data_IF_337159373210
#
_entry.id   IF_337159373210
#
_cell.length_a   1.000
_cell.length_b   1.000
_cell.length_c   1.000
_cell.angle_alpha   90.00
_cell.angle_beta   90.00
_cell.angle_gamma   90.00
#
_symmetry.space_group_name_H-M   'P 1'
#
loop_
_entity.id
_entity.type
_entity.pdbx_description
1 polymer ?
#
# COMPACT_ATOMS: atom_id res chain seq x y z
N UNK A 1 11.37 -14.42 -71.07
CA UNK A 1 10.26 -14.47 -71.15
C UNK A 1 10.50 -14.58 -69.56
N UNK A 2 10.05 -13.53 -69.05
CA UNK A 2 10.38 -13.11 -67.08
C UNK A 2 9.33 -12.92 -66.90
N UNK A 3 8.71 -13.78 -65.85
CA UNK A 3 7.79 -13.82 -65.42
C UNK A 3 8.16 -13.23 -63.66
N UNK A 4 7.28 -11.91 -63.77
CA UNK A 4 7.25 -11.12 -62.71
C UNK A 4 6.28 -11.63 -61.45
N UNK A 5 6.45 -11.78 -60.20
CA UNK A 5 5.96 -12.42 -59.40
C UNK A 5 5.46 -11.94 -58.38
N UNK A 6 4.74 -11.13 -58.14
CA UNK A 6 3.72 -10.39 -57.19
C UNK A 6 3.65 -10.96 -56.25
N UNK A 7 4.25 -10.62 -54.71
CA UNK A 7 3.46 -10.73 -53.52
C UNK A 7 2.38 -10.32 -52.86
N UNK A 8 1.46 -10.53 -52.95
CA UNK A 8 0.71 -10.05 -51.71
C UNK A 8 0.92 -9.95 -49.91
N UNK A 9 1.65 -8.69 -49.36
CA UNK A 9 1.48 -8.99 -48.14
C UNK A 9 0.30 -8.32 -47.50
N UNK A 10 -0.64 -9.71 -46.99
CA UNK A 10 -1.85 -9.27 -46.32
C UNK A 10 -1.41 -9.17 -44.71
N UNK A 11 -2.37 -7.60 -44.45
CA UNK A 11 -2.05 -7.09 -43.44
C UNK A 11 -2.84 -7.64 -42.57
N UNK A 12 -3.08 -7.74 -41.46
CA UNK A 12 -4.13 -8.37 -40.52
C UNK A 12 -4.72 -7.46 -39.76
N UNK A 13 -5.97 -7.49 -39.97
CA UNK A 13 -6.99 -6.09 -39.41
C UNK A 13 -6.44 -6.03 -37.76
N UNK A 14 -6.23 -4.45 -37.40
CA UNK A 14 -6.03 -4.35 -36.14
C UNK A 14 -7.37 -4.17 -35.63
N UNK A 15 -7.79 -5.33 -34.60
CA UNK A 15 -9.11 -5.28 -33.65
C UNK A 15 -8.98 -3.93 -32.69
N UNK A 16 -9.81 -3.11 -33.11
CA UNK A 16 -10.23 -2.16 -32.35
C UNK A 16 -10.65 -2.04 -30.92
N UNK A 17 -9.75 -2.31 -29.90
CA UNK A 17 -10.57 -2.76 -28.44
C UNK A 17 -11.49 -1.95 -28.25
N UNK A 18 -13.01 -2.31 -27.63
CA UNK A 18 -13.90 -1.28 -27.42
C UNK A 18 -13.28 -0.27 -26.37
N UNK A 19 -13.71 0.86 -26.37
CA UNK A 19 -13.38 2.30 -25.41
C UNK A 19 -13.96 1.52 -23.94
N UNK A 20 -13.19 1.14 -23.09
CA UNK A 20 -13.59 0.81 -21.61
C UNK A 20 -14.75 1.97 -21.00
N UNK A 21 -15.79 1.04 -20.56
CA UNK A 21 -16.94 1.74 -20.05
C UNK A 21 -16.29 2.54 -18.80
N UNK A 22 -16.83 3.96 -18.99
CA UNK A 22 -16.69 4.88 -17.92
C UNK A 22 -17.32 4.28 -16.94
N UNK A 23 -17.06 4.05 -15.74
CA UNK A 23 -17.95 3.46 -14.67
C UNK A 23 -19.03 4.84 -14.42
N UNK A 24 -20.22 4.07 -14.09
CA UNK A 24 -21.43 4.95 -14.01
C UNK A 24 -20.75 6.14 -12.58
N UNK A 25 -21.20 7.35 -13.15
CA UNK A 25 -20.91 8.05 -11.63
C UNK A 25 -22.06 8.02 -10.51
N UNK A 26 -21.63 8.04 -9.44
CA UNK A 26 -22.53 7.24 -8.29
C UNK A 26 -22.90 8.48 -8.25
N UNK A 27 -24.67 7.60 -7.78
CA UNK A 27 -25.76 8.54 -7.74
C UNK A 27 -25.50 9.42 -5.85
N UNK A 28 -25.79 10.67 -6.00
CA UNK A 28 -25.98 11.39 -4.99
C UNK A 28 -26.23 10.86 -3.39
N UNK A 29 -27.04 9.86 -3.48
CA UNK A 29 -27.29 9.03 -2.51
C UNK A 29 -26.54 7.85 -1.87
N UNK A 30 -25.54 7.53 -2.83
CA UNK A 30 -24.59 6.86 -2.76
C UNK A 30 -23.24 6.83 -2.37
N UNK A 31 -22.71 8.30 -2.25
CA UNK A 31 -22.12 9.23 -2.18
C UNK A 31 -22.32 9.58 -0.95
N UNK A 32 -23.35 9.79 -0.09
CA UNK A 32 -24.09 10.20 1.01
C UNK A 32 -23.51 8.76 2.15
N UNK A 33 -24.24 7.95 1.46
CA UNK A 33 -24.22 6.79 1.96
C UNK A 33 -22.27 6.30 2.52
N UNK A 34 -22.09 5.91 1.30
CA UNK A 34 -20.11 5.54 1.46
C UNK A 34 -19.72 6.75 2.24
N UNK A 35 -20.09 8.08 2.52
CA UNK A 35 -19.42 8.52 3.41
C UNK A 35 -19.71 8.33 4.71
N UNK A 36 -21.06 7.94 5.02
CA UNK A 36 -21.45 7.86 6.12
C UNK A 36 -20.89 6.40 6.74
N UNK A 37 -20.58 5.66 5.71
CA UNK A 37 -20.22 4.07 6.29
C UNK A 37 -18.34 4.57 6.83
N UNK A 38 -17.64 5.23 6.06
CA UNK A 38 -16.57 5.71 5.88
C UNK A 38 -16.44 6.51 7.40
N UNK A 39 -17.18 7.23 8.16
CA UNK A 39 -16.92 8.31 8.96
C UNK A 39 -17.48 7.22 10.14
N UNK A 40 -18.28 6.12 10.02
CA UNK A 40 -18.52 4.95 11.93
C UNK A 40 -17.62 4.06 11.33
N UNK A 41 -16.58 3.36 10.66
CA UNK A 41 -14.94 3.02 10.55
C UNK A 41 -13.74 3.79 11.10
N UNK A 42 -13.96 5.14 10.72
CA UNK A 42 -13.37 6.26 11.49
C UNK A 42 -13.24 6.00 13.26
N UNK A 43 -14.63 6.64 13.52
CA UNK A 43 -14.89 6.67 14.28
C UNK A 43 -14.73 5.43 15.60
N UNK A 44 -14.89 4.28 14.64
CA UNK A 44 -14.96 2.72 15.55
C UNK A 44 -13.23 2.42 15.34
N UNK A 45 -12.13 2.38 14.59
CA UNK A 45 -10.88 2.39 14.27
C UNK A 45 -10.36 4.30 15.74
N UNK A 46 -10.88 4.95 15.91
CA UNK A 46 -10.18 6.19 16.20
C UNK A 46 -10.71 5.80 17.63
N UNK A 47 -11.93 4.97 18.46
CA UNK A 47 -12.21 4.46 19.93
C UNK A 47 -11.18 3.74 20.27
N UNK A 48 -10.95 2.13 18.97
CA UNK A 48 -10.17 1.10 19.56
C UNK A 48 -9.02 1.33 20.47
N UNK A 49 -8.88 0.76 21.64
CA UNK A 49 -7.41 1.47 22.19
C UNK A 49 -6.46 -0.13 21.75
N UNK A 50 -6.63 -0.85 20.67
CA UNK A 50 -6.01 -1.78 20.45
C UNK A 50 -6.78 -2.23 18.93
N UNK A 51 -5.41 -2.27 18.23
CA UNK A 51 -5.88 -3.61 16.66
C UNK A 51 -4.87 -3.66 15.91
N UNK A 52 -5.24 -4.19 15.20
CA UNK A 52 -3.84 -5.12 14.50
C UNK A 52 -4.40 -4.94 12.86
N UNK A 53 -3.92 -4.66 11.90
CA UNK A 53 -4.69 -5.41 10.64
C UNK A 53 -3.27 -5.85 9.73
N UNK A 54 -3.39 -6.21 8.85
CA UNK A 54 -2.21 -7.14 7.64
C UNK A 54 -1.91 -5.90 6.23
N UNK A 55 -1.35 -5.42 6.09
CA UNK A 55 -1.03 -5.11 4.42
C UNK A 55 0.00 -6.17 3.52
N UNK A 56 -0.82 -6.83 2.55
CA UNK A 56 -0.21 -6.39 1.58
C UNK A 56 0.70 -5.67 0.65
N UNK A 57 1.77 -5.65 0.36
CA UNK A 57 2.02 -4.86 -0.89
C UNK A 57 2.66 -5.29 -1.96
N UNK A 58 2.58 -5.04 -3.26
CA UNK A 58 2.95 -5.61 -4.75
C UNK A 58 3.11 -4.27 -5.42
N UNK A 59 4.33 -4.44 -5.95
CA UNK A 59 4.81 -3.18 -6.88
C UNK A 59 5.59 -4.12 -7.84
N UNK A 60 5.78 -3.36 -9.11
CA UNK A 60 6.45 -3.33 -10.21
C UNK A 60 7.94 -2.67 -10.07
N UNK A 61 8.93 -3.24 -10.21
CA UNK A 61 10.12 -2.55 -10.74
C UNK A 61 10.99 -2.63 -12.09
N UNK A 62 11.36 -1.80 -13.16
CA UNK A 62 11.80 -1.91 -13.65
C UNK A 62 13.75 -1.79 -13.85
N UNK A 63 13.58 -2.79 -14.14
CA UNK A 63 15.19 -3.22 -14.53
C UNK A 63 16.09 -2.22 -15.47
N UNK A 64 16.93 -2.84 -15.31
CA UNK A 64 17.87 -1.83 -16.36
C UNK A 64 17.76 -2.50 -17.72
N UNK A 65 17.95 -3.68 -17.64
CA UNK A 65 17.83 -4.92 -18.17
C UNK A 65 15.82 -4.23 -19.27
N UNK A 66 15.55 -3.67 -19.32
CA UNK A 66 13.99 -3.50 -19.43
C UNK A 66 13.13 -4.75 -19.13
N UNK A 67 13.63 -5.70 -18.15
CA UNK A 67 12.38 -6.70 -17.36
C UNK A 67 11.59 -5.94 -16.25
N UNK A 68 10.71 -6.27 -16.36
CA UNK A 68 9.81 -5.91 -15.33
C UNK A 68 9.84 -6.69 -13.99
N UNK A 69 10.45 -6.44 -12.83
CA UNK A 69 9.87 -7.92 -11.17
C UNK A 69 9.33 -7.42 -10.79
N UNK A 70 8.37 -8.15 -10.24
CA UNK A 70 7.57 -7.89 -9.38
C UNK A 70 8.08 -7.98 -8.04
N UNK A 71 8.16 -7.09 -6.68
CA UNK A 71 7.91 -7.12 -5.79
C UNK A 71 6.72 -7.48 -4.54
N UNK A 72 6.77 -8.04 -3.28
CA UNK A 72 5.90 -7.94 -2.65
C UNK A 72 6.52 -8.23 -1.12
N UNK A 73 5.45 -7.58 -0.37
CA UNK A 73 5.84 -7.02 0.58
C UNK A 73 4.40 -7.53 1.65
N UNK A 74 4.41 -8.09 3.15
CA UNK A 74 3.47 -8.31 3.90
C UNK A 74 3.93 -7.71 5.33
N UNK A 75 2.97 -6.57 5.81
CA UNK A 75 3.24 -6.07 6.84
C UNK A 75 1.95 -6.51 8.20
N UNK A 76 2.89 -6.94 9.11
CA UNK A 76 1.64 -7.16 10.26
C UNK A 76 1.92 -5.70 11.28
N UNK A 77 0.90 -5.07 11.23
CA UNK A 77 0.75 -3.86 12.18
C UNK A 77 0.00 -3.96 13.29
N UNK A 78 0.54 -3.78 14.60
CA UNK A 78 -0.26 -3.60 15.73
C UNK A 78 -0.34 -2.53 16.24
N UNK A 79 -1.09 -1.89 16.49
CA UNK A 79 -1.03 -0.57 17.53
C UNK A 79 -2.04 -0.73 18.80
N UNK A 80 -1.78 -0.10 20.02
CA UNK A 80 -2.05 0.12 21.45
C UNK A 80 -1.84 1.54 21.61
N UNK A 81 -3.14 1.77 21.86
CA UNK A 81 -2.67 3.25 22.10
C UNK A 81 -3.04 3.53 23.59
N UNK A 82 -2.12 5.08 24.36
CA UNK A 82 -1.77 6.13 23.78
C UNK A 82 -0.57 5.67 22.26
N UNK A 83 0.58 5.04 22.66
CA UNK A 83 1.99 5.52 21.78
C UNK A 83 2.30 4.38 21.84
N UNK A 84 1.92 2.66 21.70
CA UNK A 84 2.34 1.72 21.13
C UNK A 84 2.32 1.16 19.50
N UNK A 85 3.52 1.27 19.11
CA UNK A 85 3.10 0.48 17.76
C UNK A 85 3.78 -0.47 17.63
N UNK A 86 3.82 -1.42 16.72
CA UNK A 86 4.59 -2.96 16.25
C UNK A 86 4.44 -3.11 14.72
N UNK A 87 5.18 -3.06 14.39
CA UNK A 87 5.20 -3.88 12.45
C UNK A 87 6.42 -4.56 12.60
N UNK A 88 5.56 -5.75 11.51
CA UNK A 88 6.48 -7.01 11.15
C UNK A 88 6.31 -6.65 9.94
N UNK A 89 7.23 -7.02 9.08
CA UNK A 89 8.13 -7.21 7.88
C UNK A 89 8.57 -8.19 7.51
N UNK A 90 7.74 -8.42 6.07
CA UNK A 90 8.42 -9.89 5.17
C UNK A 90 8.61 -9.48 3.77
N UNK A 91 9.58 -9.73 3.28
CA UNK A 91 9.30 -9.40 1.92
C UNK A 91 9.50 -10.43 0.65
N UNK A 92 9.10 -10.72 -0.28
CA UNK A 92 9.62 -11.59 -1.30
C UNK A 92 11.00 -11.88 -1.79
N UNK A 93 11.62 -10.85 -1.63
CA UNK A 93 13.31 -11.35 -1.48
C UNK A 93 14.19 -12.37 -0.27
N UNK A 94 12.80 -12.57 0.42
CA UNK A 94 12.98 -13.21 1.73
C UNK A 94 13.72 -12.28 3.29
N UNK A 95 14.23 -11.09 2.55
CA UNK A 95 13.91 -9.65 4.25
C UNK A 95 13.24 -9.87 4.97
N UNK A 96 13.75 -9.60 6.34
CA UNK A 96 12.41 -9.59 7.39
C UNK A 96 13.11 -8.13 8.31
N UNK A 97 12.07 -7.70 8.95
CA UNK A 97 12.57 -6.86 9.89
C UNK A 97 11.36 -6.52 11.10
N UNK A 98 11.97 -5.64 11.71
CA UNK A 98 10.81 -5.51 12.81
C UNK A 98 11.16 -3.67 13.33
N UNK A 99 9.97 -3.30 13.00
CA UNK A 99 9.56 -1.86 13.72
C UNK A 99 9.11 -1.64 15.16
N UNK A 100 9.18 -1.26 16.39
CA UNK A 100 8.77 -1.04 17.54
C UNK A 100 9.18 0.41 17.62
N UNK A 101 7.72 0.84 18.54
CA UNK A 101 7.71 1.67 18.89
C UNK A 101 7.28 1.95 20.21
N UNK A 102 7.39 2.85 21.41
CA UNK A 102 7.08 2.00 23.15
C UNK A 102 6.54 3.06 23.69
N UNK A 103 6.50 4.46 22.80
CA UNK A 103 6.19 5.56 23.57
C UNK A 103 7.50 6.23 24.06
N UNK A 104 8.40 6.06 23.39
CA UNK A 104 9.65 7.11 23.72
C UNK A 104 10.12 6.81 22.97
N UNK A 105 11.01 5.70 22.27
CA UNK A 105 11.82 5.27 21.31
C UNK A 105 11.35 4.59 20.09
N UNK A 106 11.68 4.87 18.96
CA UNK A 106 12.14 3.67 17.91
C UNK A 106 12.66 2.88 17.63
N UNK A 107 12.18 1.47 17.50
CA UNK A 107 13.78 0.99 17.03
C UNK A 107 13.13 0.17 16.34
N UNK A 108 14.00 0.28 15.01
CA UNK A 108 13.67 -0.67 13.77
C UNK A 108 14.89 -1.96 13.67
N UNK A 109 15.12 -2.97 13.66
CA UNK A 109 15.57 -4.23 13.50
C UNK A 109 15.61 -4.45 12.17
N UNK A 110 16.82 -5.02 11.29
CA UNK A 110 17.01 -5.74 10.20
C UNK A 110 17.31 -7.55 10.28
N UNK A 111 16.12 -8.36 10.31
CA UNK A 111 16.45 -9.67 10.60
C UNK A 111 17.68 -10.46 9.73
N UNK A 112 17.73 -10.00 8.69
CA UNK A 112 18.74 -10.30 7.67
C UNK A 112 20.32 -10.02 7.88
N UNK A 113 20.16 -8.98 7.74
CA UNK A 113 21.56 -8.11 8.63
C UNK A 113 22.22 -8.57 9.85
N UNK A 114 21.39 -8.81 10.86
CA UNK A 114 21.38 -8.10 12.03
C UNK A 114 21.67 -7.22 12.87
N UNK A 115 21.32 -6.16 11.99
CA UNK A 115 20.92 -4.96 12.84
C UNK A 115 20.11 -4.25 13.23
N UNK A 116 20.42 -3.05 14.16
CA UNK A 116 19.01 -2.54 14.55
C UNK A 116 19.89 -0.74 14.78
N UNK A 117 18.79 0.12 14.90
CA UNK A 117 18.83 1.45 14.98
C UNK A 117 17.72 1.85 15.86
N UNK A 118 18.28 2.89 16.69
CA UNK A 118 17.59 3.44 17.69
C UNK A 118 17.72 4.88 17.63
N UNK A 119 16.28 5.41 17.66
CA UNK A 119 16.05 7.00 17.43
C UNK A 119 14.87 7.87 19.19
N UNK A 120 15.23 8.52 19.73
CA UNK A 120 14.82 8.71 20.89
C UNK A 120 13.64 9.61 20.02
N UNK A 121 11.96 8.92 20.30
CA UNK A 121 10.99 9.80 19.48
C UNK A 121 10.11 10.04 20.29
N UNK A 122 10.20 11.15 21.65
CA UNK A 122 8.92 11.33 22.69
C UNK A 122 7.84 12.05 21.57
N UNK A 123 6.53 11.10 21.89
CA UNK A 123 5.87 11.71 20.84
C UNK A 123 4.51 10.56 21.63
N UNK A 124 3.32 11.01 20.64
CA UNK A 124 2.52 9.40 20.90
C UNK A 124 2.16 9.49 19.16
N UNK A 125 1.50 8.20 19.01
CA UNK A 125 1.32 7.57 17.77
C UNK A 125 -0.09 8.30 17.13
N UNK A 126 -0.58 8.70 18.14
CA UNK A 126 -1.73 9.30 18.08
C UNK A 126 -1.82 10.53 18.85
N UNK A 127 -1.81 11.53 17.88
CA UNK A 127 -1.71 12.87 18.65
C UNK A 127 -3.23 13.47 18.94
N UNK A 128 -3.53 13.19 20.19
CA UNK A 128 -4.98 13.76 20.48
C UNK A 128 -4.82 15.45 19.85
N UNK A 129 -5.86 15.72 19.27
CA UNK A 129 -6.10 16.80 18.54
C UNK A 129 -6.26 17.81 20.14
N UNK A 130 -4.84 18.72 20.16
CA UNK A 130 -5.00 19.78 21.60
C UNK A 130 -6.36 20.01 21.11
N UNK A 131 -7.19 20.31 21.81
CA UNK A 131 -8.73 21.04 21.83
C UNK A 131 -7.88 22.57 22.43
N UNK A 132 -7.71 23.93 21.55
CA UNK A 132 -7.14 24.67 22.08
C UNK A 132 -7.73 25.48 22.76
N UNK A 133 -8.52 25.74 23.73
CA UNK A 133 -8.50 26.32 24.32
C UNK A 133 -8.41 27.69 24.44
N UNK A 134 -9.18 28.94 23.27
CA UNK A 134 -9.03 30.08 23.84
C UNK A 134 -10.20 30.49 24.74
#
# INVERSE_FOLDING_TARGET
MLLLGIAFLSTPPVSAQPPAATPPAAEPGEAEQAKAILQRMADFLAKAPRFSFNLRIEYDVLQDSGQMIEFGERRQVILSRPDKLRIDIERSDGDKGVTVFDGKELTVFNASDNVYARVAQPGLVDPTPTSGRN
#
